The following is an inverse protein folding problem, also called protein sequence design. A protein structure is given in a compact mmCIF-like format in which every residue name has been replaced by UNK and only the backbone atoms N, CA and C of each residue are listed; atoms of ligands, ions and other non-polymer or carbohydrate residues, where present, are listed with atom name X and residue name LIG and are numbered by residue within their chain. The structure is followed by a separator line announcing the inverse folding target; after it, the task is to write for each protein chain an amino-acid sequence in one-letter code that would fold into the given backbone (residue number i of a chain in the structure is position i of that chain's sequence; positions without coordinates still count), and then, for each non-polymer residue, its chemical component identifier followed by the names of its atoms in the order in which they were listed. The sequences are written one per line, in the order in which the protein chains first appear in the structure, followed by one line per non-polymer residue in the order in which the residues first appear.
data_IF_790916010515
#
_entry.id   IF_790916010515
#
_cell.length_a   1.000
_cell.length_b   1.000
_cell.length_c   1.000
_cell.angle_alpha   90.00
_cell.angle_beta   90.00
_cell.angle_gamma   90.00
#
_symmetry.space_group_name_H-M   'P 1'
#
loop_
_entity.id
_entity.type
_entity.pdbx_description
1 polymer ?
#
# COMPACT_ATOMS: atom_id res chain seq x y z
N UNK A 1 -13.70 -24.85 -31.25
CA UNK A 1 -15.25 -23.87 -30.38
C UNK A 1 -14.45 -24.62 -29.16
N UNK A 2 -14.88 -24.40 -28.27
CA UNK A 2 -14.68 -25.18 -26.94
C UNK A 2 -16.25 -25.94 -26.74
N UNK A 3 -16.38 -27.01 -25.69
CA UNK A 3 -17.86 -27.52 -25.11
C UNK A 3 -18.69 -26.06 -24.65
N UNK A 4 -17.69 -25.01 -23.70
CA UNK A 4 -18.32 -23.83 -23.03
C UNK A 4 -18.97 -22.83 -24.14
N UNK A 5 -18.22 -22.81 -25.52
CA UNK A 5 -18.72 -22.22 -26.45
C UNK A 5 -20.18 -22.60 -27.43
N UNK A 6 -20.00 -23.87 -27.47
CA UNK A 6 -21.24 -24.67 -27.54
C UNK A 6 -22.50 -24.24 -26.66
N UNK A 7 -22.38 -24.01 -25.69
CA UNK A 7 -23.29 -23.36 -24.54
C UNK A 7 -23.72 -22.36 -24.38
N UNK A 8 -22.83 -21.65 -24.39
CA UNK A 8 -22.81 -20.46 -24.17
C UNK A 8 -22.22 -19.48 -25.71
N UNK A 9 -23.31 -18.84 -26.85
CA UNK A 9 -22.28 -18.07 -27.65
C UNK A 9 -21.44 -17.25 -26.88
N UNK A 10 -20.14 -16.82 -27.91
CA UNK A 10 -19.71 -16.12 -27.27
C UNK A 10 -18.80 -16.47 -25.68
N UNK A 11 -18.62 -17.38 -25.65
CA UNK A 11 -17.53 -17.35 -24.01
C UNK A 11 -16.42 -17.65 -24.71
N UNK A 12 -15.81 -16.53 -23.49
CA UNK A 12 -14.05 -16.37 -24.09
C UNK A 12 -13.25 -17.36 -23.11
N UNK A 13 -12.46 -18.36 -23.71
CA UNK A 13 -11.64 -19.30 -22.98
C UNK A 13 -10.72 -18.80 -22.52
N UNK A 14 -9.50 -19.43 -21.56
CA UNK A 14 -8.58 -19.21 -20.97
C UNK A 14 -7.57 -18.56 -22.31
N UNK A 15 -7.71 -19.60 -23.03
CA UNK A 15 -6.10 -19.18 -24.39
C UNK A 15 -6.71 -17.97 -24.95
N UNK A 16 -8.08 -18.05 -25.30
CA UNK A 16 -8.62 -16.94 -25.95
C UNK A 16 -8.97 -15.24 -25.89
N UNK A 17 -8.29 -15.69 -24.25
CA UNK A 17 -8.30 -13.94 -23.29
C UNK A 17 -6.71 -13.65 -23.33
N UNK A 18 -6.06 -13.92 -23.91
CA UNK A 18 -4.59 -13.59 -24.36
C UNK A 18 -4.41 -12.84 -25.33
N UNK A 19 -5.65 -13.15 -26.60
CA UNK A 19 -5.48 -12.75 -27.76
C UNK A 19 -6.81 -11.06 -28.20
N UNK A 20 -7.38 -11.32 -26.71
CA UNK A 20 -7.85 -10.00 -27.24
C UNK A 20 -7.91 -8.93 -27.26
N UNK A 21 -8.19 -7.86 -28.34
CA UNK A 21 -7.57 -6.37 -28.68
C UNK A 21 -7.89 -5.55 -27.56
N UNK A 22 -7.09 -4.72 -27.95
CA UNK A 22 -7.37 -3.12 -26.80
C UNK A 22 -8.87 -2.98 -26.45
N UNK A 23 -9.66 -2.77 -28.12
CA UNK A 23 -11.12 -2.20 -28.28
C UNK A 23 -11.89 -3.26 -27.39
N UNK A 24 -11.68 -4.69 -27.78
CA UNK A 24 -12.29 -5.45 -27.02
C UNK A 24 -12.36 -5.40 -25.61
N UNK A 25 -11.26 -5.53 -25.00
CA UNK A 25 -10.72 -5.30 -23.33
C UNK A 25 -11.64 -3.90 -22.98
N UNK A 26 -11.80 -2.74 -23.55
CA UNK A 26 -12.15 -1.65 -23.80
C UNK A 26 -13.69 -1.84 -23.24
N UNK A 27 -14.53 -2.36 -24.25
CA UNK A 27 -16.25 -2.79 -24.56
C UNK A 27 -16.16 -3.82 -23.28
N UNK A 28 -15.12 -4.83 -22.61
CA UNK A 28 -15.55 -5.61 -21.98
C UNK A 28 -15.68 -4.82 -20.74
N UNK A 29 -14.58 -4.01 -20.61
CA UNK A 29 -14.75 -3.24 -19.17
C UNK A 29 -15.93 -2.45 -18.74
N UNK A 30 -15.68 -1.91 -19.72
CA UNK A 30 -17.22 -0.81 -19.88
C UNK A 30 -18.74 -1.11 -19.67
N UNK A 31 -18.57 -2.21 -20.14
CA UNK A 31 -20.34 -3.41 -19.82
C UNK A 31 -20.67 -3.95 -18.37
N UNK A 32 -19.09 -4.71 -18.58
CA UNK A 32 -18.85 -5.63 -17.61
C UNK A 32 -18.05 -5.60 -15.69
N UNK A 33 -17.73 -4.08 -15.86
CA UNK A 33 -16.82 -4.15 -14.85
C UNK A 33 -17.06 -2.44 -14.09
N UNK A 34 -16.08 -2.13 -14.03
CA UNK A 34 -16.52 -0.45 -12.98
C UNK A 34 -16.13 0.07 -14.20
N UNK A 35 -17.17 0.81 -14.94
CA UNK A 35 -17.40 1.88 -16.31
C UNK A 35 -17.35 2.92 -15.89
N UNK A 36 -16.97 3.80 -15.04
CA UNK A 36 -17.21 4.87 -14.79
C UNK A 36 -15.21 5.41 -14.00
N UNK A 37 -14.52 4.10 -13.77
CA UNK A 37 -13.56 4.00 -13.13
C UNK A 37 -12.59 3.74 -14.31
N UNK A 38 -13.06 2.76 -15.00
CA UNK A 38 -12.41 2.70 -17.02
C UNK A 38 -11.99 4.00 -17.57
N UNK A 39 -13.82 4.44 -17.36
CA UNK A 39 -13.88 6.06 -18.31
C UNK A 39 -12.41 7.03 -17.51
N UNK A 40 -12.67 7.00 -16.64
CA UNK A 40 -11.47 8.10 -15.12
C UNK A 40 -9.96 7.76 -16.46
N UNK A 41 -9.59 6.28 -16.49
CA UNK A 41 -8.31 6.05 -16.90
C UNK A 41 -7.80 6.49 -18.37
N UNK A 42 -8.99 6.30 -18.78
CA UNK A 42 -9.01 7.09 -20.21
C UNK A 42 -9.07 8.11 -20.72
N UNK A 43 -9.83 8.98 -19.85
CA UNK A 43 -9.56 10.39 -20.13
C UNK A 43 -8.24 11.09 -19.13
N UNK A 44 -7.77 10.18 -18.39
CA UNK A 44 -6.64 10.69 -17.70
C UNK A 44 -5.41 10.12 -18.72
N UNK A 45 -5.86 9.82 -19.69
CA UNK A 45 -4.57 9.19 -20.47
C UNK A 45 -3.52 8.65 -20.35
N UNK A 46 -4.15 7.68 -18.15
CA UNK A 46 -3.19 7.14 -17.68
C UNK A 46 -3.75 5.29 -18.20
N UNK A 47 -4.62 4.94 -18.81
CA UNK A 47 -4.86 3.73 -18.77
C UNK A 47 -4.09 3.03 -20.44
N UNK A 48 -3.46 2.04 -20.37
CA UNK A 48 -2.45 1.49 -21.89
C UNK A 48 -2.87 -0.52 -21.36
N UNK A 49 -3.44 -0.69 -23.19
CA UNK A 49 -2.80 -2.23 -22.64
C UNK A 49 -1.49 -2.67 -22.36
N UNK A 50 -1.28 -3.07 -21.49
CA UNK A 50 -0.14 -3.45 -20.74
C UNK A 50 0.10 -5.06 -21.20
N UNK A 51 0.88 -5.33 -22.09
CA UNK A 51 1.28 -6.96 -22.47
C UNK A 51 2.05 -7.50 -21.97
N UNK A 52 3.19 -6.66 -21.58
CA UNK A 52 4.56 -7.11 -20.75
C UNK A 52 4.89 -6.46 -19.49
N UNK A 53 5.38 -6.85 -18.26
CA UNK A 53 6.74 -6.22 -17.24
C UNK A 53 7.38 -7.11 -16.35
N UNK A 54 8.44 -6.33 -16.72
CA UNK A 54 9.57 -6.80 -16.32
C UNK A 54 10.76 -5.44 -15.08
N UNK A 55 10.78 -5.57 -13.83
CA UNK A 55 11.71 -4.93 -13.15
C UNK A 55 10.99 -3.70 -13.30
N UNK A 56 11.53 -2.24 -13.63
CA UNK A 56 10.63 -1.16 -13.62
C UNK A 56 10.37 -0.65 -14.65
N UNK A 57 9.88 -1.53 -15.89
CA UNK A 57 9.41 -1.62 -16.94
C UNK A 57 7.93 -2.42 -17.35
N UNK A 58 7.42 -1.50 -17.87
CA UNK A 58 5.98 -2.12 -17.96
C UNK A 58 5.85 -1.81 -20.44
N UNK A 59 5.57 -2.93 -21.15
CA UNK A 59 5.40 -2.31 -22.25
C UNK A 59 3.72 -2.20 -22.57
N UNK A 60 3.38 -1.72 -22.96
CA UNK A 60 2.21 -1.32 -23.96
C UNK A 60 1.98 -2.63 -25.08
N UNK A 61 0.54 -2.40 -25.93
CA UNK A 61 0.30 -3.08 -26.82
C UNK A 61 1.07 -2.51 -28.47
N UNK A 62 1.45 -1.57 -28.33
CA UNK A 62 2.53 -1.26 -29.71
C UNK A 62 4.38 -1.51 -29.26
N UNK A 63 4.27 -1.58 -27.98
CA UNK A 63 5.72 -2.57 -27.71
C UNK A 63 6.43 -1.52 -27.54
N UNK A 64 5.91 -0.31 -26.76
CA UNK A 64 6.67 0.72 -25.99
C UNK A 64 7.31 0.35 -24.85
N UNK A 65 8.22 1.11 -24.53
CA UNK A 65 8.96 0.67 -22.86
C UNK A 65 8.70 1.64 -22.07
N UNK A 66 8.19 1.52 -21.24
CA UNK A 66 8.05 2.51 -20.40
C UNK A 66 8.37 2.18 -19.33
N UNK A 67 8.27 3.66 -18.58
CA UNK A 67 8.94 3.22 -16.61
C UNK A 67 7.90 3.34 -15.94
N UNK A 68 7.64 2.36 -14.59
CA UNK A 68 7.00 2.55 -14.43
C UNK A 68 7.66 3.20 -12.95
N UNK A 69 6.55 4.02 -11.90
CA UNK A 69 7.33 5.09 -10.94
C UNK A 69 5.98 5.10 -10.00
N UNK A 70 4.88 4.29 -10.55
CA UNK A 70 4.12 4.36 -9.32
C UNK A 70 3.31 2.70 -8.85
N UNK A 71 4.38 1.53 -9.60
CA UNK A 71 4.12 0.13 -9.03
C UNK A 71 2.88 -0.25 -8.01
N UNK A 72 1.71 0.12 -8.96
CA UNK A 72 0.49 -0.29 -8.53
C UNK A 72 0.30 0.48 -7.22
N UNK A 73 0.97 1.78 -7.09
CA UNK A 73 0.49 2.12 -5.71
C UNK A 73 1.42 2.03 -5.14
N UNK A 74 2.67 1.66 -5.44
CA UNK A 74 3.36 0.52 -4.53
C UNK A 74 3.46 -0.54 -3.75
N UNK A 75 2.72 -1.37 -4.83
CA UNK A 75 3.00 -3.12 -4.45
C UNK A 75 3.92 -3.37 -4.68
N UNK A 76 4.66 -3.24 -6.13
CA UNK A 76 5.65 -3.84 -7.24
C UNK A 76 6.86 -2.89 -5.99
N UNK A 77 7.44 -3.14 -5.24
CA UNK A 77 8.64 -3.02 -4.72
C UNK A 77 9.93 -3.84 -5.19
N UNK A 78 10.03 -4.23 -5.59
CA UNK A 78 10.48 -5.61 -6.10
C UNK A 78 11.03 -5.93 -7.52
N UNK A 79 10.40 -5.33 -8.30
CA UNK A 79 10.34 -5.29 -9.25
C UNK A 79 8.79 -6.10 -9.97
N UNK A 80 8.34 -5.97 -10.86
CA UNK A 80 7.71 -6.33 -11.86
C UNK A 80 8.01 -7.89 -12.00
N UNK A 81 7.33 -8.80 -11.58
CA UNK A 81 7.46 -10.31 -12.10
C UNK A 81 8.64 -11.03 -11.66
N UNK A 82 9.04 -10.35 -10.22
CA UNK A 82 10.08 -11.31 -9.66
C UNK A 82 11.02 -12.61 -9.97
N UNK A 83 11.73 -12.84 -10.65
CA UNK A 83 11.83 -14.18 -10.93
C UNK A 83 12.09 -15.21 -9.61
N UNK A 84 13.18 -14.16 -8.49
CA UNK A 84 13.06 -15.24 -7.58
C UNK A 84 11.56 -15.74 -6.59
N UNK A 85 10.61 -14.59 -6.55
CA UNK A 85 9.35 -14.69 -6.26
C UNK A 85 8.92 -15.70 -6.81
N UNK A 86 8.42 -15.36 -8.14
CA UNK A 86 7.77 -16.03 -9.17
C UNK A 86 8.36 -17.35 -8.98
N UNK A 87 9.65 -17.96 -9.27
CA UNK A 87 10.07 -19.69 -9.65
C UNK A 87 9.96 -20.04 -8.17
N UNK A 88 9.88 -19.26 -6.88
CA UNK A 88 9.59 -20.52 -5.41
C UNK A 88 7.68 -20.55 -5.27
N UNK A 89 6.67 -19.85 -6.10
CA UNK A 89 6.23 -19.81 -6.48
C UNK A 89 5.86 -20.82 -7.00
N UNK A 90 6.47 -21.23 -7.87
CA UNK A 90 6.33 -22.66 -9.24
C UNK A 90 6.40 -23.43 -8.82
N UNK A 91 8.37 -23.75 -8.11
CA UNK A 91 8.38 -24.77 -6.98
C UNK A 91 7.22 -25.43 -6.40
N UNK A 92 6.47 -24.41 -5.42
CA UNK A 92 5.56 -25.01 -4.39
C UNK A 92 4.56 -25.61 -5.45
N UNK A 93 3.96 -24.98 -5.99
CA UNK A 93 2.63 -25.23 -7.01
C UNK A 93 3.14 -26.68 -7.44
N UNK A 94 4.53 -27.26 -8.06
CA UNK A 94 4.49 -28.19 -8.79
C UNK A 94 4.93 -29.55 -7.92
N UNK A 95 4.55 -29.17 -6.83
CA UNK A 95 4.54 -30.25 -5.05
C UNK A 95 2.93 -30.56 -5.28
N UNK A 96 2.37 -30.47 -5.39
CA UNK A 96 0.81 -29.92 -5.50
C UNK A 96 0.42 -30.49 -4.04
N UNK A 97 0.88 -29.37 -3.56
CA UNK A 97 0.34 -29.08 -1.99
C UNK A 97 -1.19 -28.92 -1.53
N UNK A 98 -1.26 -29.50 -0.90
CA UNK A 98 -3.03 -29.08 -0.03
C UNK A 98 -2.52 -27.54 0.42
N UNK A 99 -3.24 -26.61 -0.70
CA UNK A 99 -3.03 -24.93 -0.61
C UNK A 99 -3.92 -24.58 0.61
N UNK A 100 -5.45 -25.23 1.05
CA UNK A 100 -6.38 -24.56 1.97
C UNK A 100 -6.78 -25.50 2.65
N UNK A 101 -6.52 -25.53 4.39
CA UNK A 101 -7.46 -26.43 4.83
C UNK A 101 -7.38 -25.71 6.25
N UNK A 102 -8.56 -25.52 7.10
CA UNK A 102 -8.72 -24.34 8.55
C UNK A 102 -7.82 -25.25 9.40
N UNK A 103 -7.74 -26.16 9.29
CA UNK A 103 -6.99 -27.40 10.36
C UNK A 103 -5.80 -28.03 10.40
N UNK A 104 -5.08 -28.27 9.09
CA UNK A 104 -4.07 -29.13 8.84
C UNK A 104 -3.09 -28.08 9.04
N UNK A 105 -1.85 -28.57 9.12
CA UNK A 105 -0.23 -28.21 9.13
C UNK A 105 -0.02 -27.38 8.32
N UNK A 106 0.42 -25.87 7.98
CA UNK A 106 0.97 -25.55 7.18
C UNK A 106 2.06 -25.01 7.12
N UNK A 107 3.17 -25.78 6.47
CA UNK A 107 4.59 -25.59 6.73
C UNK A 107 5.23 -23.92 6.27
N UNK A 108 4.49 -23.59 5.29
CA UNK A 108 5.12 -22.08 4.49
C UNK A 108 4.17 -20.88 5.13
N UNK A 109 3.32 -21.56 5.68
CA UNK A 109 2.32 -20.08 6.34
C UNK A 109 3.33 -20.00 7.85
N UNK A 110 3.63 -21.31 8.97
CA UNK A 110 4.25 -21.13 9.66
C UNK A 110 5.77 -21.03 9.86
N UNK A 111 6.81 -21.11 8.74
CA UNK A 111 7.90 -20.62 8.36
C UNK A 111 7.48 -19.24 7.94
N UNK A 112 6.66 -18.84 7.10
CA UNK A 112 6.59 -16.73 7.44
C UNK A 112 6.43 -16.28 8.31
N UNK A 113 5.67 -17.14 9.12
CA UNK A 113 5.12 -16.44 10.58
C UNK A 113 6.54 -16.47 11.76
N UNK A 114 6.85 -17.64 11.21
CA UNK A 114 8.42 -17.59 12.11
C UNK A 114 9.55 -16.61 11.97
N UNK A 115 9.34 -16.49 10.97
CA UNK A 115 10.90 -15.43 10.10
C UNK A 115 9.73 -14.05 10.27
N UNK A 116 9.45 -13.35 10.31
CA UNK A 116 7.81 -12.13 10.61
C UNK A 116 8.87 -12.18 11.88
N UNK A 117 8.55 -13.01 13.36
CA UNK A 117 8.77 -13.09 14.09
C UNK A 117 10.06 -12.66 14.73
N UNK A 118 11.29 -13.17 13.67
CA UNK A 118 12.98 -12.75 13.68
C UNK A 118 12.74 -11.25 13.10
N UNK A 119 12.22 -10.70 12.22
CA UNK A 119 12.48 -9.44 11.93
C UNK A 119 12.03 -8.40 12.85
N UNK A 120 10.86 -9.08 13.73
CA UNK A 120 9.84 -8.10 14.78
C UNK A 120 9.98 -8.74 16.05
N UNK A 121 10.96 -8.77 16.59
CA UNK A 121 11.03 -9.89 17.91
C UNK A 121 10.08 -9.62 19.04
N UNK A 122 9.50 -7.92 19.15
CA UNK A 122 8.67 -7.95 19.89
C UNK A 122 7.21 -8.30 19.24
N UNK A 123 7.14 -8.93 18.34
CA UNK A 123 5.62 -8.68 17.90
C UNK A 123 5.44 -10.22 16.94
N UNK A 124 5.28 -11.40 17.61
CA UNK A 124 5.50 -12.95 17.71
C UNK A 124 4.25 -12.99 17.00
N UNK A 125 2.92 -12.56 16.74
CA UNK A 125 2.00 -13.17 16.22
C UNK A 125 1.71 -12.97 14.83
N UNK A 126 1.70 -13.70 13.93
CA UNK A 126 1.66 -13.40 12.45
C UNK A 126 -0.02 -13.68 12.44
N UNK A 127 -0.72 -13.20 11.84
CA UNK A 127 -2.30 -13.32 11.25
C UNK A 127 -2.11 -13.27 9.63
N UNK A 128 -2.43 -14.11 8.38
CA UNK A 128 -2.15 -14.41 7.29
C UNK A 128 -3.55 -14.21 6.43
N UNK A 129 -3.78 -13.07 6.01
CA UNK A 129 -4.82 -13.25 5.27
C UNK A 129 -4.69 -13.20 3.92
N UNK A 130 -5.85 -13.50 3.04
CA UNK A 130 -5.52 -14.17 1.34
C UNK A 130 -5.80 -12.86 0.27
N UNK A 131 -6.32 -11.25 0.97
CA UNK A 131 -6.85 -10.80 0.73
C UNK A 131 -5.66 -9.48 0.64
N UNK A 132 -6.91 -8.49 0.70
CA UNK A 132 -5.48 -7.02 0.45
C UNK A 132 -5.26 -6.42 1.57
N UNK A 133 -4.70 -5.01 1.64
CA UNK A 133 -4.31 -4.20 3.10
C UNK A 133 -5.49 -3.96 3.75
N UNK A 134 -6.72 -3.85 3.13
CA UNK A 134 -8.35 -3.16 4.14
C UNK A 134 -8.38 -4.64 5.06
N UNK A 135 -8.50 -5.58 4.45
CA UNK A 135 -9.04 -7.21 4.88
C UNK A 135 -7.50 -7.38 6.38
N UNK A 136 -5.93 -6.67 6.29
CA UNK A 136 -6.11 -6.94 7.21
C UNK A 136 -5.92 -5.64 8.34
N UNK A 137 -6.36 -4.23 7.64
CA UNK A 137 -7.01 -3.59 8.81
C UNK A 137 -8.59 -3.93 9.39
N UNK A 138 -9.29 -4.67 9.08
CA UNK A 138 -11.11 -5.11 9.68
C UNK A 138 -10.05 -6.50 10.65
N UNK A 139 -8.82 -6.66 10.53
CA UNK A 139 -8.52 -7.93 11.67
C UNK A 139 -7.82 -7.30 12.65
N UNK A 140 -7.00 -6.41 12.71
CA UNK A 140 -6.41 -5.41 13.21
C UNK A 140 -7.64 -4.94 14.20
N UNK A 141 -8.80 -4.18 13.75
CA UNK A 141 -9.71 -3.49 14.17
C UNK A 141 -10.42 -4.30 15.45
N UNK A 142 -10.80 -5.55 14.45
CA UNK A 142 -11.51 -6.57 15.21
C UNK A 142 -10.82 -6.98 16.48
N UNK A 143 -9.72 -7.09 16.06
CA UNK A 143 -8.17 -7.90 17.60
C UNK A 143 -8.29 -6.70 18.48
N UNK A 144 -7.88 -5.59 18.76
CA UNK A 144 -8.39 -4.30 19.52
C UNK A 144 -9.48 -4.41 20.43
N UNK A 145 -10.73 -4.35 19.36
CA UNK A 145 -12.42 -4.33 19.87
C UNK A 145 -12.63 -5.43 20.75
N UNK A 146 -12.40 -6.83 20.38
CA UNK A 146 -12.16 -7.75 21.53
C UNK A 146 -11.35 -7.84 22.64
N UNK A 147 -9.72 -7.74 22.70
CA UNK A 147 -9.44 -7.52 23.78
C UNK A 147 -9.87 -6.29 24.77
N UNK A 148 -10.05 -5.46 24.14
CA UNK A 148 -10.27 -4.00 24.82
C UNK A 148 -11.98 -4.37 25.39
N UNK A 149 -12.74 -5.03 25.00
CA UNK A 149 -14.06 -5.30 25.43
C UNK A 149 -14.42 -6.25 26.28
N UNK A 150 -12.82 -7.12 26.47
CA UNK A 150 -13.00 -8.19 27.32
C UNK A 150 -12.52 -7.58 28.88
N UNK A 151 -11.81 -6.39 28.68
CA UNK A 151 -10.34 -5.60 29.88
C UNK A 151 -11.73 -4.67 30.24
N UNK A 152 -11.61 -3.40 29.02
CA UNK A 152 -12.84 -2.12 29.55
C UNK A 152 -14.06 -2.09 28.78
N UNK A 153 -15.16 -2.98 28.48
CA UNK A 153 -16.47 -3.00 28.05
C UNK A 153 -16.58 -1.77 28.07
N UNK A 154 -16.81 -0.73 28.83
CA UNK A 154 -17.22 0.90 28.68
C UNK A 154 -16.13 1.59 27.76
N UNK A 155 -15.24 0.97 27.31
CA UNK A 155 -14.12 1.93 26.20
C UNK A 155 -14.58 1.36 24.55
N UNK A 156 -14.65 2.30 23.96
CA UNK A 156 -14.83 1.53 22.25
C UNK A 156 -14.36 2.22 21.52
N UNK A 157 -14.12 3.40 21.61
CA UNK A 157 -13.07 4.68 20.30
C UNK A 157 -12.13 4.24 20.09
N UNK A 158 -11.87 4.24 18.60
CA UNK A 158 -10.77 4.50 17.67
C UNK A 158 -10.30 5.44 16.89
N UNK A 159 -9.18 6.00 17.77
CA UNK A 159 -8.71 7.21 16.80
C UNK A 159 -7.67 7.07 16.06
N UNK A 160 -8.32 7.69 14.95
CA UNK A 160 -7.23 7.96 13.86
C UNK A 160 -6.80 9.39 13.30
N UNK A 161 -6.14 9.79 11.94
CA UNK A 161 -5.92 10.34 11.47
C UNK A 161 -6.48 11.36 10.40
N UNK A 162 -6.50 12.59 9.83
CA UNK A 162 -7.71 13.26 8.69
C UNK A 162 -6.63 13.00 7.75
N UNK A 163 -6.96 12.56 6.58
CA UNK A 163 -6.80 12.45 5.32
C UNK A 163 -6.44 10.55 5.63
N UNK A 164 -5.96 10.26 6.09
CA UNK A 164 -5.51 8.69 6.47
C UNK A 164 -6.46 7.89 5.20
N UNK A 165 -5.88 6.46 4.73
CA UNK A 165 -6.52 5.39 4.02
C UNK A 165 -5.99 3.81 4.46
N UNK A 166 -6.98 3.56 5.07
CA UNK A 166 -7.02 2.68 5.51
C UNK A 166 -7.42 1.04 5.21
N UNK A 167 -8.14 1.62 3.98
CA UNK A 167 -8.85 0.96 2.77
C UNK A 167 -10.43 1.36 2.74
N UNK A 168 -10.94 0.44 1.39
CA UNK A 168 -12.36 0.38 1.31
C UNK A 168 -13.34 -0.77 1.62
N UNK A 169 -13.62 -1.57 2.60
CA UNK A 169 -14.22 -2.19 3.69
C UNK A 169 -15.28 -1.53 4.71
N UNK A 170 -16.00 -1.85 5.27
CA UNK A 170 -16.69 -0.87 5.89
C UNK A 170 -16.43 -0.70 7.38
N UNK A 171 -15.33 -1.21 7.96
CA UNK A 171 -14.13 -0.89 9.29
C UNK A 171 -13.33 -0.50 8.53
N UNK A 172 -12.62 -0.93 7.78
CA UNK A 172 -11.25 0.42 7.02
C UNK A 172 -11.82 1.26 7.02
N UNK A 173 -12.91 1.87 6.16
CA UNK A 173 -13.43 3.20 5.63
C UNK A 173 -13.95 4.08 6.55
N UNK A 174 -14.11 3.17 7.72
CA UNK A 174 -14.44 3.62 9.31
C UNK A 174 -13.81 4.31 9.86
N UNK A 175 -12.24 3.91 10.12
CA UNK A 175 -11.33 4.14 10.48
C UNK A 175 -10.08 5.27 9.26
N UNK A 176 -11.06 5.51 7.83
CA UNK A 176 -9.86 6.26 7.04
C UNK A 176 -10.62 7.90 7.13
N UNK A 177 -9.61 8.59 7.40
CA UNK A 177 -9.78 10.58 7.61
C UNK A 177 -10.57 11.02 6.42
N UNK A 178 -11.14 10.61 5.82
CA UNK A 178 -11.05 11.28 4.46
C UNK A 178 -13.04 11.13 4.08
N UNK A 179 -13.27 12.14 4.27
CA UNK A 179 -15.23 12.48 4.20
C UNK A 179 -15.66 11.38 2.94
N UNK A 180 -15.15 11.84 1.84
CA UNK A 180 -15.85 11.52 0.49
C UNK A 180 -15.82 10.14 0.12
N UNK A 181 -14.86 9.20 1.12
CA UNK A 181 -15.36 7.82 1.40
C UNK A 181 -15.69 7.26 2.50
N UNK A 182 -16.54 7.59 2.88
CA UNK A 182 -17.50 7.47 4.09
C UNK A 182 -19.20 8.01 3.26
N UNK A 183 -19.07 8.79 2.29
CA UNK A 183 -20.31 9.15 2.05
C UNK A 183 -21.45 8.02 1.44
N UNK A 184 -22.37 8.40 1.86
CA UNK A 184 -23.73 7.60 1.53
C UNK A 184 -23.74 6.42 1.97
N UNK A 185 -22.91 5.96 2.65
CA UNK A 185 -22.62 4.54 3.42
C UNK A 185 -22.46 4.61 5.28
N UNK A 186 -23.08 3.85 5.79
CA UNK A 186 -23.38 3.56 6.64
C UNK A 186 -21.51 3.22 7.50
N UNK A 187 -21.45 4.00 8.53
CA UNK A 187 -19.83 3.66 9.10
C UNK A 187 -19.95 2.98 10.75
N UNK A 188 -18.88 2.37 10.72
CA UNK A 188 -18.62 1.51 12.22
C UNK A 188 -18.71 2.73 13.31
N UNK A 189 -19.78 3.45 14.23
CA UNK A 189 -19.52 4.01 15.08
C UNK A 189 -18.49 4.20 16.24
N UNK A 190 -18.05 4.93 17.20
CA UNK A 190 -16.88 5.08 17.43
C UNK A 190 -15.73 5.12 17.08
N UNK A 191 -15.45 5.79 16.05
CA UNK A 191 -14.69 6.56 15.50
C UNK A 191 -14.13 8.15 15.42
N UNK A 192 -13.05 8.41 15.86
CA UNK A 192 -12.55 10.10 15.84
C UNK A 192 -11.35 10.25 14.93
N UNK A 193 -10.79 11.35 14.24
CA UNK A 193 -10.02 11.92 13.66
C UNK A 193 -9.46 12.67 13.80
N UNK A 194 -8.17 12.96 14.38
CA UNK A 194 -7.95 13.87 14.54
C UNK A 194 -6.46 14.62 13.47
N UNK A 195 -5.92 15.99 13.49
CA UNK A 195 -4.93 15.83 12.55
C UNK A 195 -3.72 15.19 12.86
N UNK A 196 -3.00 14.70 10.76
CA UNK A 196 -1.86 14.03 11.52
C UNK A 196 -0.76 15.01 11.87
N UNK A 197 -0.24 14.73 12.61
CA UNK A 197 1.19 15.28 13.50
C UNK A 197 0.95 16.01 14.60
N UNK A 198 -0.50 16.21 15.26
CA UNK A 198 -1.02 16.56 16.27
C UNK A 198 -0.92 15.98 17.27
N UNK A 199 0.29 16.50 18.06
CA UNK A 199 0.29 15.60 19.33
C UNK A 199 -0.92 16.30 20.63
N UNK A 200 -0.93 17.37 20.26
CA UNK A 200 -2.18 17.62 21.58
C UNK A 200 -3.68 17.21 21.49
N UNK A 201 -3.84 17.03 19.74
CA UNK A 201 -5.08 16.90 19.64
C UNK A 201 -5.11 15.14 20.34
N UNK A 202 -4.37 14.30 19.85
CA UNK A 202 -4.33 13.20 19.68
C UNK A 202 -4.42 12.65 21.57
N UNK A 203 -3.83 13.84 22.27
CA UNK A 203 -3.64 13.69 23.99
C UNK A 203 -4.77 13.59 24.38
N UNK A 204 -5.77 14.86 23.94
CA UNK A 204 -6.82 15.51 24.27
C UNK A 204 -8.15 14.58 23.94
N UNK A 205 -7.72 13.72 22.96
CA UNK A 205 -8.74 12.53 22.98
C UNK A 205 -8.61 11.52 23.58
N UNK A 206 -7.26 11.17 24.11
CA UNK A 206 -7.12 10.08 25.18
C UNK A 206 -7.29 10.14 26.46
N UNK A 207 -7.27 11.78 26.88
CA UNK A 207 -7.82 12.02 27.95
C UNK A 207 -9.24 11.60 28.65
N UNK A 208 -10.07 11.64 27.29
CA UNK A 208 -11.57 11.49 27.64
C UNK A 208 -11.85 9.70 28.40
N UNK A 209 -10.77 9.28 28.06
CA UNK A 209 -10.62 7.86 28.93
C UNK A 209 -11.13 6.32 27.79
N UNK A 210 -11.93 6.65 26.87
CA UNK A 210 -12.98 5.97 26.30
C UNK A 210 -12.30 5.44 24.86
N UNK A 211 -11.08 5.82 24.82
CA UNK A 211 -10.17 5.59 24.05
C UNK A 211 -9.57 3.73 24.13
N UNK A 212 -9.83 2.74 22.83
CA UNK A 212 -8.95 1.56 23.22
C UNK A 212 -7.94 1.68 21.70
N UNK A 213 -7.98 2.34 21.34
CA UNK A 213 -6.78 2.25 19.90
C UNK A 213 -6.70 3.23 19.30
N UNK A 214 -5.69 3.76 19.06
CA UNK A 214 -4.92 4.54 18.06
C UNK A 214 -4.23 4.13 16.92
N UNK A 215 -4.53 4.49 15.51
CA UNK A 215 -4.25 3.49 14.40
C UNK A 215 -3.89 5.13 12.86
N UNK A 216 -2.38 5.02 12.71
CA UNK A 216 -1.82 5.59 11.75
C UNK A 216 -1.28 5.05 10.61
N UNK A 217 -1.44 5.49 9.37
CA UNK A 217 0.05 5.08 8.44
C UNK A 217 1.38 6.12 9.10
N UNK A 218 2.51 5.23 9.57
CA UNK A 218 3.88 5.55 9.22
C UNK A 218 3.90 6.93 8.48
N UNK A 219 3.69 7.08 7.17
CA UNK A 219 3.82 7.89 6.09
C UNK A 219 2.33 8.20 5.79
N UNK A 220 2.09 9.15 5.62
CA UNK A 220 0.22 8.78 4.95
C UNK A 220 0.62 8.98 3.41
N UNK A 221 0.11 7.68 2.52
CA UNK A 221 0.75 7.73 1.36
C UNK A 221 -0.68 8.65 0.26
N UNK A 222 -2.03 7.89 0.52
CA UNK A 222 -3.12 8.79 -0.07
C UNK A 222 -3.54 9.83 0.56
N UNK A 223 -3.37 10.75 1.43
CA UNK A 223 -2.93 12.03 2.18
C UNK A 223 -2.04 13.18 1.24
N UNK A 224 -1.15 12.17 0.56
CA UNK A 224 -0.12 13.09 -0.18
C UNK A 224 1.25 12.37 0.16
N UNK A 225 1.52 11.49 0.77
CA UNK A 225 3.26 11.34 1.49
C UNK A 225 3.24 12.17 2.30
N UNK A 226 2.62 12.28 3.66
CA UNK A 226 2.87 13.21 4.66
C UNK A 226 3.68 12.47 5.51
N UNK A 227 4.70 12.77 5.94
CA UNK A 227 5.89 12.63 7.25
C UNK A 227 5.48 13.47 7.67
N UNK A 228 5.34 12.75 9.21
CA UNK A 228 5.06 13.72 10.40
C UNK A 228 6.31 14.22 10.96
N UNK A 229 6.45 14.82 11.97
CA UNK A 229 7.22 15.17 13.17
C UNK A 229 8.10 13.56 13.45
N UNK A 230 9.56 14.09 13.26
CA UNK A 230 10.33 13.11 14.34
C UNK A 230 9.83 12.98 15.94
N UNK A 231 9.28 13.13 16.56
CA UNK A 231 8.99 12.76 17.59
C UNK A 231 7.55 12.62 17.91
N UNK A 232 6.62 12.68 17.06
CA UNK A 232 5.14 12.68 16.95
C UNK A 232 5.09 10.91 17.61
N UNK A 233 5.36 9.81 16.34
CA UNK A 233 4.92 8.42 17.10
C UNK A 233 6.29 8.08 18.24
N UNK A 234 7.15 8.18 18.65
CA UNK A 234 7.95 8.22 19.81
C UNK A 234 6.82 8.87 21.36
N UNK A 235 6.14 10.13 21.12
CA UNK A 235 5.75 10.48 21.91
C UNK A 235 4.22 10.10 22.03
N UNK A 236 3.26 9.33 20.56
CA UNK A 236 2.15 8.55 20.28
C UNK A 236 2.71 7.42 21.41
N UNK A 237 3.44 6.70 20.94
CA UNK A 237 3.73 5.77 22.04
C UNK A 237 3.77 5.69 23.80
N UNK A 238 4.17 6.51 23.98
CA UNK A 238 4.71 7.01 25.62
C UNK A 238 2.78 7.56 25.88
N UNK A 239 1.93 8.19 24.95
CA UNK A 239 0.87 8.66 25.66
C UNK A 239 -0.25 6.97 25.34
N UNK A 240 -0.34 5.85 24.04
CA UNK A 240 -0.59 5.35 24.34
C UNK A 240 -0.58 4.17 25.70
N UNK A 241 1.03 4.05 26.20
CA UNK A 241 1.34 3.33 27.22
C UNK A 241 0.56 3.65 28.99
N UNK A 242 0.30 5.31 28.56
CA UNK A 242 -0.45 6.13 30.10
C UNK A 242 -0.96 6.14 30.10
N UNK A 243 -2.30 5.91 28.77
CA UNK A 243 -3.46 6.39 28.59
C UNK A 243 -4.36 4.70 28.57
N UNK A 244 -3.29 3.62 28.06
CA UNK A 244 -3.45 2.10 28.28
C UNK A 244 -4.47 1.86 27.34
N UNK A 245 -4.13 2.64 25.72
CA UNK A 245 -4.52 2.51 24.18
C UNK A 245 -3.52 2.05 23.45
N UNK A 246 -4.07 1.13 22.58
CA UNK A 246 -3.23 0.19 21.44
C UNK A 246 -2.76 1.23 20.81
N UNK A 247 -1.36 0.43 20.54
CA UNK A 247 -0.87 1.75 19.08
C UNK A 247 -0.48 0.44 18.18
N UNK A 248 -1.51 0.67 16.65
CA UNK A 248 -1.54 0.41 16.13
C UNK A 248 -0.97 0.99 14.33
N UNK A 249 0.11 0.37 13.75
CA UNK A 249 1.27 1.10 12.61
C UNK A 249 0.14 0.73 11.12
N UNK A 250 -0.76 1.22 10.44
CA UNK A 250 -0.64 0.61 8.89
C UNK A 250 0.58 1.16 8.42
N UNK A 251 1.03 -0.38 8.05
CA UNK A 251 2.52 -0.67 7.57
C UNK A 251 2.14 -0.99 5.76
N UNK A 252 1.14 -1.11 5.37
CA UNK A 252 0.51 -1.53 4.12
C UNK A 252 1.01 -0.93 3.02
N UNK A 253 1.42 0.40 3.01
CA UNK A 253 2.01 1.51 1.90
C UNK A 253 3.44 1.66 2.44
N UNK A 254 3.80 2.04 3.42
CA UNK A 254 5.57 2.04 3.98
C UNK A 254 5.87 1.19 4.35
N UNK A 255 5.87 -0.22 4.80
CA UNK A 255 6.65 -0.65 5.07
C UNK A 255 6.92 -1.66 4.11
N UNK A 256 7.66 -2.96 4.37
CA UNK A 256 8.00 -4.12 2.99
C UNK A 256 9.44 -3.00 2.40
N UNK A 257 10.32 -2.65 2.99
CA UNK A 257 11.69 -1.89 2.64
C UNK A 257 11.40 -0.68 2.36
N UNK A 258 9.91 -0.38 1.56
CA UNK A 258 9.36 1.30 1.02
C UNK A 258 10.45 2.31 1.42
N UNK A 259 10.03 2.24 2.22
CA UNK A 259 11.15 3.43 3.15
C UNK A 259 12.30 3.60 3.83
N UNK A 260 12.98 2.19 3.44
CA UNK A 260 14.45 2.25 3.50
C UNK A 260 14.50 1.38 4.90
N UNK A 261 13.36 0.68 5.55
CA UNK A 261 13.56 -0.18 6.71
C UNK A 261 12.61 -1.50 6.27
N UNK A 262 12.52 -2.28 7.02
CA UNK A 262 12.03 -3.55 6.40
C UNK A 262 9.98 -3.17 7.27
N UNK A 263 10.25 -2.59 8.39
CA UNK A 263 8.83 -1.87 8.68
C UNK A 263 9.38 -0.35 8.81
N UNK A 264 8.11 0.14 8.39
CA UNK A 264 8.65 1.80 8.34
C UNK A 264 8.68 2.37 9.91
N UNK A 265 7.98 1.70 10.76
CA UNK A 265 8.20 1.89 12.44
C UNK A 265 9.49 2.22 12.86
N UNK A 266 10.42 1.21 12.59
CA UNK A 266 11.87 0.74 12.87
C UNK A 266 12.44 2.68 12.58
N UNK A 267 12.41 3.04 11.36
CA UNK A 267 12.67 4.37 11.47
C UNK A 267 12.78 4.94 12.73
N UNK A 268 12.24 5.20 14.09
CA UNK A 268 11.81 5.81 15.25
C UNK A 268 12.55 4.28 16.14
N UNK A 269 13.77 4.81 16.64
CA UNK A 269 14.80 4.38 17.27
C UNK A 269 13.69 3.52 18.49
N UNK A 270 13.51 2.49 18.83
CA UNK A 270 13.14 1.91 20.04
C UNK A 270 11.42 1.66 20.02
N UNK A 271 10.86 2.55 18.73
CA UNK A 271 9.29 2.01 18.78
C UNK A 271 9.00 0.63 18.83
N UNK A 272 8.19 0.19 19.50
CA UNK A 272 7.47 -1.16 19.30
C UNK A 272 5.91 -0.54 19.40
N UNK A 273 5.03 -0.91 18.02
CA UNK A 273 3.72 -0.79 18.45
C UNK A 273 2.81 -2.34 18.98
N UNK A 274 1.84 -2.00 19.23
CA UNK A 274 1.28 -3.22 19.80
C UNK A 274 0.61 -3.99 18.78
N UNK A 275 0.49 -3.48 17.51
CA UNK A 275 0.09 -4.05 16.09
C UNK A 275 0.74 -3.50 15.09
N UNK A 276 0.68 -4.20 13.71
CA UNK A 276 0.90 -3.46 12.49
C UNK A 276 0.64 -4.34 11.05
N UNK A 277 -0.32 -3.39 10.28
CA UNK A 277 -0.79 -4.32 9.28
C UNK A 277 -0.04 -4.12 8.09
N UNK A 278 0.03 -5.05 7.06
CA UNK A 278 1.23 -5.26 6.01
C UNK A 278 0.16 -6.08 5.25
N UNK A 279 0.79 -5.36 3.73
CA UNK A 279 0.22 -5.94 2.35
C UNK A 279 1.06 -5.27 1.32
N UNK A 280 0.67 -5.25 0.22
CA UNK A 280 1.09 -4.68 -0.59
C UNK A 280 2.51 -4.99 -1.45
N UNK A 281 3.70 -4.42 -0.88
CA UNK A 281 5.02 -4.86 -1.15
C UNK A 281 5.26 -6.51 -0.61
N UNK A 282 4.87 -6.51 0.06
CA UNK A 282 4.86 -8.15 0.66
C UNK A 282 4.36 -9.37 -0.23
N UNK A 283 3.74 -8.62 -1.44
CA UNK A 283 3.17 -9.46 -2.31
C UNK A 283 3.87 -9.58 -3.31
N UNK A 284 4.64 -8.63 -3.40
CA UNK A 284 5.11 -7.63 -4.88
C UNK A 284 4.51 -8.03 -6.19
N UNK A 285 2.66 -7.79 -5.92
CA UNK A 285 1.84 -8.23 -6.88
C UNK A 285 1.47 -9.71 -7.67
N UNK A 286 2.57 -10.37 -7.16
CA UNK A 286 2.10 -12.01 -8.09
C UNK A 286 0.75 -12.32 -6.80
N UNK A 287 0.72 -12.71 -6.28
CA UNK A 287 -0.62 -13.20 -5.20
C UNK A 287 -1.26 -11.85 -4.47
N UNK A 288 -2.31 -11.97 -4.64
CA UNK A 288 -2.80 -11.09 -2.87
C UNK A 288 -2.34 -11.64 -1.63
N UNK A 289 -1.78 -11.37 -1.05
CA UNK A 289 -1.45 -11.22 0.60
C UNK A 289 -1.24 -10.23 1.40
N UNK A 290 -2.18 -10.61 2.67
CA UNK A 290 -1.91 -9.32 4.07
C UNK A 290 -1.97 -9.75 5.17
N UNK A 291 -1.89 -9.02 6.07
CA UNK A 291 -2.36 -9.48 7.22
C UNK A 291 -1.75 -8.53 8.22
N UNK A 292 -1.62 -9.12 9.37
CA UNK A 292 -1.16 -8.67 10.65
C UNK A 292 -0.04 -9.42 11.66
N UNK A 293 0.48 -8.51 12.01
CA UNK A 293 1.59 -8.32 12.88
C UNK A 293 2.19 -8.16 14.51
N UNK A 294 1.27 -8.97 15.44
CA UNK A 294 0.68 -8.60 16.66
C UNK A 294 1.68 -8.71 17.99
N UNK A 295 1.93 -8.23 19.46
CA UNK A 295 2.71 -8.67 20.66
C UNK A 295 1.78 -9.88 20.51
N UNK A 296 2.40 -10.93 21.18
CA UNK A 296 1.70 -12.14 22.21
C UNK A 296 0.68 -11.70 23.12
N UNK A 297 0.95 -10.55 24.02
CA UNK A 297 0.07 -10.40 24.95
C UNK A 297 -1.15 -9.45 24.36
N UNK A 298 -1.53 -9.18 23.23
CA UNK A 298 -2.27 -8.24 22.70
C UNK A 298 -3.51 -9.59 22.01
N UNK A 299 -2.92 -10.96 21.61
CA UNK A 299 -3.09 -11.65 20.69
C UNK A 299 -3.82 -12.51 21.72
N UNK A 300 -3.28 -13.02 22.32
CA UNK A 300 -3.79 -13.85 23.78
C UNK A 300 -4.94 -12.98 24.71
N UNK A 301 -5.03 -11.61 25.02
CA UNK A 301 -6.10 -11.28 25.36
C UNK A 301 -7.56 -11.19 24.44
N UNK A 302 -7.09 -11.12 23.23
CA UNK A 302 -8.36 -11.25 22.12
C UNK A 302 -8.81 -12.85 22.17
N UNK A 303 -8.22 -13.47 21.26
CA UNK A 303 -7.57 -15.11 20.82
C UNK A 303 -7.42 -15.87 21.96
N UNK A 304 -7.10 -15.64 22.96
CA UNK A 304 -5.74 -16.83 23.80
C UNK A 304 -6.75 -18.10 24.51
N UNK A 305 -8.07 -18.22 24.07
CA UNK A 305 -8.95 -19.35 25.11
C UNK A 305 -9.86 -19.81 23.66
N UNK A 306 -10.25 -21.21 23.85
CA UNK A 306 -10.78 -22.14 22.85
C UNK A 306 -12.23 -21.33 22.25
N UNK A 307 -13.13 -20.42 23.71
CA UNK A 307 -14.16 -19.90 23.13
C UNK A 307 -13.85 -18.71 22.08
N UNK A 308 -12.75 -18.45 21.76
CA UNK A 308 -12.29 -17.23 20.68
C UNK A 308 -11.18 -17.51 20.00
N UNK A 309 -11.13 -18.67 19.91
CA UNK A 309 -10.41 -19.34 18.94
C UNK A 309 -10.41 -19.02 17.24
N UNK A 310 -11.51 -19.22 17.04
CA UNK A 310 -12.07 -18.76 15.81
C UNK A 310 -13.06 -17.62 15.42
N UNK A 311 -12.55 -16.74 16.61
CA UNK A 311 -13.46 -15.43 15.85
C UNK A 311 -13.11 -14.27 15.20
N UNK A 312 -11.87 -14.73 14.48
CA UNK A 312 -11.30 -14.36 13.46
C UNK A 312 -10.87 -15.58 12.83
N UNK A 313 -11.74 -15.95 11.15
CA UNK A 313 -11.40 -16.52 10.64
C UNK A 313 -11.50 -15.88 9.35
N UNK A 314 -11.02 -16.49 7.89
CA UNK A 314 -11.66 -16.20 6.54
C UNK A 314 -11.24 -17.93 5.83
N UNK A 315 -12.11 -18.02 5.08
CA UNK A 315 -12.03 -19.48 4.20
C UNK A 315 -10.22 -19.25 3.46
N UNK A 316 -9.84 -18.68 3.07
CA UNK A 316 -8.47 -18.18 2.54
C UNK A 316 -7.65 -17.16 3.66
N UNK A 317 -7.37 -17.34 4.90
CA UNK A 317 -6.71 -17.00 6.03
C UNK A 317 -5.92 -17.79 5.92
N UNK A 318 -4.57 -17.39 6.34
CA UNK A 318 -3.35 -18.55 6.70
C UNK A 318 -3.13 -19.76 5.14
N UNK A 319 -3.58 -19.22 4.08
CA UNK A 319 -3.23 -20.27 2.85
C UNK A 319 -1.94 -20.32 2.52
N UNK A 320 -1.72 -21.25 2.04
CA UNK A 320 -0.22 -21.48 2.12
C UNK A 320 0.37 -20.99 0.80
N UNK A 321 -0.55 -20.49 -0.73
CA UNK A 321 -0.27 -20.28 -1.35
C UNK A 321 0.54 -18.88 -1.49
N UNK A 322 -0.12 -18.27 -0.75
CA UNK A 322 -0.09 -16.28 -0.65
C UNK A 322 0.70 -16.48 0.63
N UNK A 323 1.09 -17.12 1.39
CA UNK A 323 2.20 -17.32 2.42
C UNK A 323 3.62 -17.75 1.58
N UNK A 324 3.71 -18.81 0.22
CA UNK A 324 4.75 -19.07 -0.32
C UNK A 324 5.06 -17.13 -1.12
N UNK A 325 4.43 -16.79 -1.47
CA UNK A 325 4.78 -15.18 -1.82
C UNK A 325 5.21 -14.64 -1.18
N UNK A 326 4.85 -14.70 0.16
CA UNK A 326 5.32 -13.92 1.40
C UNK A 326 6.45 -13.72 1.99
N UNK A 327 6.64 -14.87 2.22
CA UNK A 327 8.13 -15.90 2.31
C UNK A 327 9.03 -15.73 1.33
N UNK A 328 8.88 -15.95 0.10
CA UNK A 328 9.40 -15.16 -1.07
C UNK A 328 10.12 -14.21 -1.01
N UNK A 329 9.13 -12.98 -0.96
CA UNK A 329 9.45 -11.53 -0.68
C UNK A 329 10.41 -11.50 0.87
N UNK A 330 9.65 -11.68 1.59
CA UNK A 330 10.58 -11.49 2.69
C UNK A 330 11.99 -12.03 2.61
N UNK A 331 12.03 -13.02 2.50
CA UNK A 331 13.68 -13.87 2.14
C UNK A 331 14.25 -13.05 1.40
N UNK A 332 13.73 -12.75 -0.12
CA UNK A 332 14.50 -11.40 -1.01
C UNK A 332 14.73 -10.27 -0.06
N UNK A 333 13.79 -9.84 0.60
CA UNK A 333 14.06 -8.14 0.90
C UNK A 333 15.28 -8.54 1.85
N UNK A 334 15.54 -9.62 2.92
CA UNK A 334 16.39 -9.66 3.47
C UNK A 334 17.85 -10.15 2.98
N UNK A 335 17.80 -11.07 2.42
CA UNK A 335 19.25 -11.72 1.96
C UNK A 335 19.97 -10.65 0.92
N UNK A 336 19.54 -9.69 0.36
CA UNK A 336 19.57 -8.63 -0.44
C UNK A 336 19.52 -7.37 0.10
N UNK A 337 19.54 -7.04 1.26
CA UNK A 337 20.03 -5.66 2.10
C UNK A 337 18.28 -4.72 1.35
N UNK A 338 17.16 -4.90 1.01
CA UNK A 338 16.69 -4.11 0.47
C UNK A 338 16.41 -3.10 1.01
N UNK A 339 15.91 -2.69 2.10
CA UNK A 339 16.07 -1.85 3.05
C UNK A 339 17.19 -0.31 3.03
N UNK A 340 18.47 -1.39 2.98
CA UNK A 340 19.83 -0.44 2.52
C UNK A 340 20.06 0.37 1.10
N UNK A 341 19.47 -0.53 0.28
CA UNK A 341 19.47 -0.20 -1.05
C UNK A 341 18.73 0.88 -1.31
N UNK A 342 17.37 0.44 -0.84
CA UNK A 342 16.47 1.92 -1.15
C UNK A 342 17.00 3.25 -0.25
N UNK A 343 17.92 3.04 1.19
CA UNK A 343 18.18 4.09 1.42
C UNK A 343 19.54 4.70 0.91
N UNK A 344 20.07 4.15 0.05
CA UNK A 344 21.50 4.65 -0.69
C UNK A 344 21.11 5.15 -2.10
N UNK A 345 19.92 4.33 -2.77
CA UNK A 345 19.51 4.89 -3.94
C UNK A 345 18.56 5.79 -4.12
N UNK A 346 17.83 6.00 -2.56
CA UNK A 346 16.73 7.62 -2.87
C UNK A 346 17.77 8.64 -2.14
N UNK A 347 18.69 8.64 -1.92
CA UNK A 347 19.27 10.11 -2.06
C UNK A 347 19.87 10.78 -3.00
N UNK A 348 20.11 9.21 -4.30
CA UNK A 348 20.29 10.02 -5.43
C UNK A 348 19.01 11.07 -6.12
N UNK A 349 17.98 10.05 -6.30
CA UNK A 349 16.34 10.70 -6.68
C UNK A 349 16.53 12.00 -5.62
N UNK A 350 16.44 12.05 -5.01
CA UNK A 350 16.14 12.82 -3.62
C UNK A 350 17.00 14.35 -4.17
N UNK A 351 18.42 14.08 -4.42
CA UNK A 351 19.14 14.99 -4.88
C UNK A 351 18.55 15.59 -6.28
N UNK A 352 18.07 14.51 -7.04
CA UNK A 352 17.97 15.04 -8.60
C UNK A 352 16.40 16.33 -8.63
N UNK A 353 15.83 15.45 -7.33
CA UNK A 353 14.29 16.36 -7.49
C UNK A 353 14.45 17.54 -6.76
N UNK A 354 15.63 18.06 -5.94
CA UNK A 354 15.64 19.18 -5.58
C UNK A 354 16.37 20.19 -6.23
N UNK A 355 17.22 19.54 -7.37
CA UNK A 355 17.90 20.43 -8.68
C UNK A 355 16.89 20.86 -9.17
N UNK A 356 15.69 19.95 -9.34
CA UNK A 356 14.31 20.97 -10.22
C UNK A 356 13.61 21.19 -9.51
N UNK A 357 13.33 20.91 -8.09
CA UNK A 357 12.31 22.17 -7.36
C UNK A 357 12.58 23.15 -7.36
N UNK A 358 14.13 23.60 -7.11
CA UNK A 358 15.38 24.98 -7.55
C UNK A 358 14.64 25.69 -8.84
N UNK A 359 14.75 24.83 -10.00
CA UNK A 359 14.55 25.63 -11.36
C UNK A 359 13.00 26.14 -11.25
N UNK A 360 11.99 25.20 -10.62
CA UNK A 360 10.40 25.60 -10.65
C UNK A 360 9.83 25.65 -9.50
N UNK A 361 10.36 26.79 -8.48
CA UNK A 361 10.05 26.83 -7.26
C UNK A 361 8.60 27.41 -7.35
N UNK A 362 7.69 28.44 -8.21
CA UNK A 362 6.90 28.43 -8.21
C UNK A 362 5.83 27.83 -8.36
N UNK A 363 6.04 26.51 -9.08
CA UNK A 363 4.97 25.77 -9.47
C UNK A 363 4.77 24.21 -8.63
N UNK A 364 6.33 23.81 -8.49
CA UNK A 364 6.47 22.75 -7.01
C UNK A 364 6.97 23.07 -5.80
N UNK A 365 5.86 23.04 -5.16
CA UNK A 365 6.26 23.99 -4.02
C UNK A 365 6.62 23.31 -2.58
N UNK A 366 7.03 21.95 -2.70
CA UNK A 366 7.51 20.95 -1.71
C UNK A 366 7.94 19.44 -2.44
N UNK A 367 9.10 18.96 -1.78
CA UNK A 367 9.26 17.32 -1.72
C UNK A 367 9.40 16.93 -0.78
N UNK A 368 8.74 15.96 -0.63
CA UNK A 368 8.91 15.19 0.64
C UNK A 368 8.58 13.52 0.58
N UNK A 369 8.77 12.89 1.52
CA UNK A 369 9.13 11.20 1.57
C UNK A 369 9.77 11.03 2.40
N UNK A 370 10.20 9.62 2.13
CA UNK A 370 11.11 8.63 2.83
C UNK A 370 11.30 7.46 2.13
N UNK A 371 12.65 7.06 1.45
CA UNK A 371 13.31 5.91 0.63
C UNK A 371 12.34 6.33 -0.83
N UNK A 372 11.67 4.84 -1.05
CA UNK A 372 11.04 5.20 -2.43
C UNK A 372 9.43 5.67 -2.69
N UNK A 373 8.83 6.42 -1.27
CA UNK A 373 7.92 6.63 -0.87
C UNK A 373 7.94 8.10 -1.02
N UNK A 374 7.90 8.84 -2.22
CA UNK A 374 8.38 10.14 -2.41
C UNK A 374 6.86 10.80 -3.45
N UNK A 375 6.86 12.41 -2.49
CA UNK A 375 5.44 12.84 -2.66
C UNK A 375 6.25 14.49 -3.32
N UNK A 376 5.83 14.79 -4.89
CA UNK A 376 5.78 16.29 -5.05
C UNK A 376 4.11 16.97 -5.23
N UNK A 377 4.66 17.93 -4.46
CA UNK A 377 3.46 18.82 -4.14
C UNK A 377 3.60 19.72 -4.85
N UNK A 378 2.19 20.18 -5.77
CA UNK A 378 2.36 21.38 -7.20
C UNK A 378 1.29 22.07 -6.44
N UNK A 379 1.65 23.50 -6.88
CA UNK A 379 0.57 24.46 -7.10
C UNK A 379 -0.72 24.46 -7.86
N UNK A 380 -1.18 25.44 -8.54
CA UNK A 380 -2.22 25.53 -9.21
C UNK A 380 -1.52 26.78 -9.98
N UNK A 381 -2.27 26.74 -11.16
CA UNK A 381 -2.20 27.73 -12.17
C UNK A 381 -2.95 29.16 -11.78
N UNK A 382 -3.12 29.99 -12.82
CA UNK A 382 -3.79 31.19 -12.67
C UNK A 382 -5.04 31.50 -12.88
N UNK A 383 -5.43 30.14 -13.49
CA UNK A 383 -7.15 29.50 -13.49
C UNK A 383 -7.31 28.43 -12.03
N UNK A 384 -6.61 28.39 -11.27
CA UNK A 384 -6.81 27.35 -10.19
C UNK A 384 -6.65 25.89 -10.57
N UNK A 385 -6.30 25.72 -11.72
CA UNK A 385 -6.03 24.11 -12.50
C UNK A 385 -4.84 23.40 -11.72
N UNK A 386 -4.82 22.27 -10.98
CA UNK A 386 -3.77 21.76 -10.51
C UNK A 386 -2.58 21.58 -11.69
N UNK A 387 -1.30 21.58 -11.44
CA UNK A 387 -0.22 20.72 -12.24
C UNK A 387 -0.18 19.35 -11.94
N UNK A 388 -0.01 18.93 -11.18
CA UNK A 388 0.64 17.53 -10.91
C UNK A 388 -0.13 16.23 -11.89
N UNK A 389 -1.82 16.67 -12.09
CA UNK A 389 -2.24 15.67 -12.92
C UNK A 389 -2.00 15.86 -14.25
N UNK A 390 -1.86 17.36 -14.77
CA UNK A 390 -1.25 17.13 -16.20
C UNK A 390 0.02 17.01 -16.68
N UNK A 391 1.04 17.22 -15.42
CA UNK A 391 2.00 16.69 -15.71
C UNK A 391 2.48 14.95 -15.69
N UNK A 392 1.30 14.66 -14.67
CA UNK A 392 1.20 12.95 -14.79
C UNK A 392 0.89 12.61 -16.25
N UNK A 393 -0.31 13.72 -16.75
CA UNK A 393 -0.90 12.88 -18.18
C UNK A 393 0.33 13.05 -19.06
N UNK A 394 0.98 14.30 -19.22
CA UNK A 394 2.11 13.87 -20.16
C UNK A 394 3.56 13.45 -20.15
N UNK A 395 3.52 13.12 -18.97
CA UNK A 395 4.92 12.25 -18.37
C UNK A 395 4.66 10.63 -19.10
N UNK A 396 3.23 10.05 -19.15
CA UNK A 396 2.78 8.83 -19.58
C UNK A 396 2.42 9.05 -20.54
N UNK A 397 1.93 10.00 -21.26
CA UNK A 397 1.75 10.07 -22.83
C UNK A 397 2.96 10.66 -23.94
N UNK A 398 3.73 11.19 -23.21
CA UNK A 398 4.93 12.12 -24.12
C UNK A 398 6.21 11.59 -24.09
N UNK A 399 6.56 10.82 -22.35
CA UNK A 399 8.06 10.50 -22.53
C UNK A 399 7.81 9.30 -21.92
N UNK A 400 6.80 8.37 -21.90
CA UNK A 400 6.69 6.98 -21.35
C UNK A 400 6.76 6.82 -19.98
N UNK A 401 6.43 7.36 -18.92
CA UNK A 401 6.79 7.37 -17.45
C UNK A 401 5.71 7.52 -16.82
N UNK A 402 5.09 6.61 -16.24
CA UNK A 402 4.32 6.47 -14.79
C UNK A 402 4.14 6.73 -14.00
N UNK A 403 3.29 7.53 -13.18
CA UNK A 403 3.43 8.28 -11.90
C UNK A 403 1.86 8.81 -11.92
N UNK A 404 1.60 8.75 -10.53
CA UNK A 404 -0.01 9.21 -10.04
C UNK A 404 -0.59 10.46 -9.03
N UNK A 405 -0.89 11.14 -9.28
CA UNK A 405 -1.15 11.77 -8.41
C UNK A 405 -2.20 10.89 -7.07
N UNK A 406 -1.96 11.58 -5.67
CA UNK A 406 -2.72 10.85 -4.15
C UNK A 406 -4.36 10.89 -4.65
N UNK A 407 -4.90 10.64 -3.92
CA UNK A 407 -6.16 10.24 -4.44
C UNK A 407 -7.07 11.01 -2.91
N UNK A 408 -6.34 11.39 -2.13
CA UNK A 408 -7.19 12.19 -1.13
C UNK A 408 -6.37 13.73 -1.18
N UNK A 409 -4.80 13.85 -2.44
CA UNK A 409 -4.32 15.40 -2.41
C UNK A 409 -3.88 15.15 -3.78
N UNK A 410 -4.60 15.43 -4.65
CA UNK A 410 -4.62 15.28 -6.13
C UNK A 410 -3.18 16.57 -6.40
N UNK A 411 -2.96 17.44 -5.66
CA UNK A 411 -1.67 18.65 -6.07
C UNK A 411 -0.88 17.67 -5.81
N UNK A 412 -1.03 16.67 -5.36
CA UNK A 412 0.67 15.73 -5.01
C UNK A 412 0.74 14.66 -6.32
N UNK A 413 1.83 14.37 -6.64
CA UNK A 413 2.11 13.17 -7.85
C UNK A 413 3.44 12.50 -7.00
N UNK A 414 2.91 11.07 -7.29
CA UNK A 414 3.33 10.15 -6.05
C UNK A 414 4.59 9.77 -6.90
N UNK A 415 6.12 9.35 -6.33
CA UNK A 415 7.00 9.06 -7.29
C UNK A 415 7.37 7.48 -6.55
N UNK A 416 7.07 6.41 -7.39
CA UNK A 416 7.52 5.12 -6.18
C UNK A 416 7.88 4.13 -7.12
N UNK A 417 9.38 4.39 -7.08
CA UNK A 417 10.38 3.63 -7.99
C UNK A 417 10.79 2.46 -7.17
N UNK A 418 10.89 1.84 -7.63
CA UNK A 418 11.22 -0.12 -7.54
C UNK A 418 12.78 -0.54 -7.14
N UNK A 419 13.38 -1.49 -6.42
CA UNK A 419 14.34 -1.54 -6.08
C UNK A 419 15.85 -2.14 -7.25
N UNK A 420 14.88 -2.54 -8.82
CA UNK A 420 15.66 -2.97 -9.65
C UNK A 420 15.49 -1.84 -10.68
N UNK A 421 15.50 -0.17 -10.08
CA UNK A 421 15.75 1.09 -11.10
C UNK A 421 17.32 1.45 -10.81
N UNK A 422 17.83 1.52 -11.96
CA UNK A 422 19.34 2.29 -11.86
C UNK A 422 19.39 4.07 -11.73
N UNK A 423 20.30 3.94 -11.98
CA UNK A 423 20.76 5.87 -12.15
C UNK A 423 20.31 6.38 -13.20
N UNK A 424 20.62 5.50 -14.72
CA UNK A 424 19.97 5.96 -15.85
C UNK A 424 18.45 5.62 -15.70
N UNK A 425 17.86 4.81 -15.11
CA UNK A 425 16.46 5.08 -15.10
C UNK A 425 15.52 6.37 -14.15
N UNK A 426 16.88 6.86 -12.94
CA UNK A 426 16.34 8.12 -12.51
C UNK A 426 16.71 8.78 -13.50
N UNK A 427 17.93 9.34 -14.15
CA UNK A 427 17.80 9.99 -14.76
C UNK A 427 17.32 10.20 -16.17
N UNK A 428 16.25 8.89 -16.51
CA UNK A 428 15.16 9.38 -17.44
C UNK A 428 14.06 9.91 -17.06
N UNK A 429 13.79 9.88 -15.83
CA UNK A 429 12.52 10.09 -14.88
C UNK A 429 12.67 11.69 -14.89
N UNK A 430 14.34 12.13 -14.05
CA UNK A 430 14.30 13.43 -14.30
C UNK A 430 14.19 13.99 -15.60
N UNK A 431 14.86 13.35 -16.72
CA UNK A 431 14.65 14.34 -18.06
C UNK A 431 13.06 14.38 -18.60
N UNK A 432 12.45 13.48 -18.44
CA UNK A 432 10.84 13.26 -18.51
C UNK A 432 10.14 14.24 -17.88
N UNK A 433 10.60 14.37 -16.65
CA UNK A 433 9.68 15.11 -15.45
C UNK A 433 10.59 16.56 -15.30
N UNK A 434 11.31 16.96 -15.95
CA UNK A 434 11.71 18.33 -16.22
C UNK A 434 11.23 19.06 -17.52
N UNK A 435 11.14 18.18 -18.64
CA UNK A 435 10.34 18.28 -19.77
C UNK A 435 9.19 18.47 -19.54
N UNK A 436 8.15 17.63 -19.06
CA UNK A 436 7.02 17.56 -18.47
C UNK A 436 6.61 18.81 -17.80
N UNK A 437 7.02 18.86 -17.25
CA UNK A 437 7.00 20.18 -15.90
C UNK A 437 7.04 21.26 -17.20
N UNK A 438 8.12 21.53 -18.27
CA UNK A 438 8.27 22.68 -19.31
C UNK A 438 6.88 23.10 -19.79
N UNK A 439 7.11 21.53 -20.20
CA UNK A 439 5.82 21.27 -21.49
C UNK A 439 4.30 22.20 -21.38
N UNK A 440 3.80 21.58 -19.60
CA UNK A 440 2.86 21.91 -18.77
C UNK A 440 2.91 23.41 -18.53
N UNK A 441 3.90 23.87 -18.25
CA UNK A 441 3.65 25.93 -17.17
C UNK A 441 3.90 26.55 -19.16
N UNK A 442 4.58 26.29 -19.98
CA UNK A 442 5.27 26.75 -21.36
C UNK A 442 3.62 26.71 -22.17
N UNK A 443 2.81 25.85 -22.04
CA UNK A 443 1.57 26.26 -22.43
C UNK A 443 0.39 27.25 -22.29
N UNK A 444 0.95 28.01 -22.03
CA UNK A 444 0.15 29.69 -21.65
C UNK A 444 0.42 30.15 -22.48
N UNK A 445 -0.24 30.33 -23.91
CA UNK A 445 -0.26 31.17 -25.15
C UNK A 445 -1.75 31.46 -25.07
#
# INVERSE_FOLDING_TARGET
MTAASELYPGFISFDEAFDLTEDQVKDMQLKHMNEYRTKLGLAGGLTFDIKRAEGCYIWDAEGNKRLDFIGCVGVYLLGHNNPFIVENVRKYLATKPLTMDPLALKPITAAFAHDMALVTPELTRTIVNGGGGAEAVEAVLKLVRIAAGRKHPERRRIVSTLNSFHGKTLGAVSAGGKDVWRRWQPVIADHTYVPYGDLAAVEEEFKKGDVIAFIAETIQGEGGVVVPPDDYFPTIRRLCDEYGVYMIMDEVQAGSCRTGYVWAHQYYEGLVPDAFTFAKGMSDGVLPVSGIQVKDSLYREAYGSYDSAMMHTATYQDNNISAAVALSALQYMIEHDVAGQVREKSKYIFAKLEEIHQKYPDVIAEIRGRGFMIGLKFGVDADGVGYANRVAAVMAQKYHVHTMTSTNDDTILRVYPNITTTEADFDWFIDAFDKAVRDVVGTKA
#
